data_IF_506927251822
#
_entry.id   IF_506927251822
#
_cell.length_a   1.000
_cell.length_b   1.000
_cell.length_c   1.000
_cell.angle_alpha   90.00
_cell.angle_beta   90.00
_cell.angle_gamma   90.00
#
_symmetry.space_group_name_H-M   'P 1'
#
loop_
_entity.id
_entity.type
_entity.pdbx_description
1 polymer ?
#
# COMPACT_ATOMS: atom_id res chain seq x y z
N UNK A 1 -0.22 -1.73 29.52
CA UNK A 1 0.91 -1.20 28.58
C UNK A 1 1.49 -1.59 27.55
N UNK A 2 2.28 -2.58 27.84
CA UNK A 2 2.58 -3.28 26.94
C UNK A 2 2.82 -3.75 25.11
N UNK A 3 1.07 -4.17 25.63
CA UNK A 3 0.51 -4.31 24.28
C UNK A 3 0.20 -3.26 23.37
N UNK A 4 0.00 -1.72 24.36
CA UNK A 4 -0.39 -0.94 23.38
C UNK A 4 1.17 -0.22 22.64
N UNK A 5 2.40 -0.10 23.25
CA UNK A 5 3.77 0.67 22.81
C UNK A 5 4.17 -0.90 21.63
N UNK A 6 3.47 -2.05 21.35
CA UNK A 6 3.75 -3.19 20.12
C UNK A 6 3.14 -2.50 19.29
N UNK A 7 1.26 -2.10 19.20
CA UNK A 7 0.95 -1.59 18.38
C UNK A 7 1.31 -0.46 18.20
N UNK A 8 1.95 0.55 19.17
CA UNK A 8 2.28 1.42 18.11
C UNK A 8 3.83 1.50 17.62
N UNK A 9 4.66 0.50 18.06
CA UNK A 9 6.17 0.52 17.20
C UNK A 9 5.42 -0.58 15.76
N UNK A 10 4.41 -1.43 15.68
CA UNK A 10 4.39 -1.43 14.21
C UNK A 10 3.41 -0.39 13.36
N UNK A 11 2.41 0.27 14.31
CA UNK A 11 2.52 1.45 13.53
C UNK A 11 3.10 2.42 12.78
N UNK A 12 4.14 2.92 13.74
CA UNK A 12 5.23 3.35 13.14
C UNK A 12 6.11 3.06 12.21
N UNK A 13 6.19 1.77 12.10
CA UNK A 13 7.13 1.37 10.76
C UNK A 13 6.54 1.13 9.97
N UNK A 14 5.01 0.57 9.92
CA UNK A 14 3.95 0.83 8.44
C UNK A 14 4.24 2.28 7.62
N UNK A 15 4.50 3.34 8.94
CA UNK A 15 4.37 4.56 8.70
C UNK A 15 5.33 5.56 8.05
N UNK A 16 6.71 4.66 8.33
CA UNK A 16 7.66 5.56 7.47
C UNK A 16 7.91 4.87 6.63
N UNK A 17 7.33 3.81 6.79
CA UNK A 17 7.65 3.12 5.10
C UNK A 17 6.52 3.82 4.19
N UNK A 18 5.05 3.86 4.73
CA UNK A 18 3.86 4.31 3.92
C UNK A 18 4.75 5.95 3.52
N UNK A 19 4.73 6.90 4.35
CA UNK A 19 5.15 8.45 4.32
C UNK A 19 6.70 8.50 3.36
N UNK A 20 7.50 6.92 3.22
CA UNK A 20 8.66 7.25 2.13
C UNK A 20 8.72 7.22 1.18
N UNK A 21 7.44 6.24 0.79
CA UNK A 21 6.86 5.63 -0.41
C UNK A 21 6.01 6.74 -1.23
N UNK A 22 5.34 7.97 -0.60
CA UNK A 22 5.25 9.09 -0.98
C UNK A 22 5.70 9.66 -1.84
N UNK A 23 7.15 9.76 -1.71
CA UNK A 23 8.22 10.46 -2.44
C UNK A 23 8.63 10.29 -3.94
N UNK A 24 7.74 9.02 -3.85
CA UNK A 24 8.20 8.02 -5.20
C UNK A 24 6.82 9.13 -6.08
N UNK A 25 6.26 9.55 -5.62
CA UNK A 25 5.26 10.39 -6.55
C UNK A 25 5.20 11.65 -7.28
N UNK A 26 6.61 12.01 -6.58
CA UNK A 26 7.04 13.18 -7.43
C UNK A 26 8.03 13.14 -8.86
N UNK A 27 8.83 11.40 -8.77
CA UNK A 27 9.43 10.96 -10.32
C UNK A 27 8.40 10.25 -10.89
N UNK A 28 7.41 10.16 -10.47
CA UNK A 28 6.21 9.34 -10.83
C UNK A 28 5.31 10.35 -11.97
N UNK A 29 5.23 11.76 -11.16
CA UNK A 29 4.49 12.83 -12.00
C UNK A 29 5.13 13.29 -12.80
N UNK A 30 6.40 13.44 -12.48
CA UNK A 30 7.59 13.94 -13.61
C UNK A 30 7.42 13.36 -15.05
N UNK A 31 7.44 11.73 -14.69
CA UNK A 31 7.69 11.03 -15.89
C UNK A 31 6.30 10.88 -16.61
N UNK A 32 4.93 10.92 -15.72
CA UNK A 32 3.99 11.13 -16.68
C UNK A 32 3.66 12.28 -17.61
N UNK A 33 4.23 13.17 -17.00
CA UNK A 33 4.32 14.23 -17.98
C UNK A 33 4.92 15.09 -19.02
N UNK A 34 6.22 14.18 -18.44
CA UNK A 34 7.51 14.22 -19.30
C UNK A 34 6.20 13.27 -20.51
N UNK A 35 5.66 12.05 -20.57
CA UNK A 35 5.66 10.76 -21.62
C UNK A 35 4.45 12.04 -21.98
N UNK A 36 3.40 12.36 -21.49
CA UNK A 36 2.75 13.10 -22.31
C UNK A 36 2.70 14.19 -23.04
N UNK A 37 3.90 14.66 -22.89
CA UNK A 37 4.89 16.04 -23.58
C UNK A 37 5.12 15.60 -24.81
N UNK A 38 5.84 14.27 -24.53
CA UNK A 38 6.97 13.76 -25.31
C UNK A 38 5.96 13.32 -26.91
N UNK A 39 4.87 12.78 -26.73
CA UNK A 39 4.35 11.92 -27.41
C UNK A 39 3.39 12.89 -28.07
N UNK A 40 3.31 14.31 -27.69
CA UNK A 40 2.74 15.57 -28.59
C UNK A 40 3.50 16.24 -29.26
N UNK A 41 4.62 16.00 -28.64
CA UNK A 41 5.98 16.89 -29.42
C UNK A 41 7.08 15.68 -30.15
N UNK A 42 6.14 14.95 -30.80
CA UNK A 42 7.20 13.78 -31.45
C UNK A 42 8.38 14.24 -31.86
N UNK A 43 8.82 15.21 -32.33
CA UNK A 43 10.06 16.16 -33.12
C UNK A 43 11.34 15.71 -31.19
N UNK A 44 10.62 16.68 -30.26
CA UNK A 44 11.49 16.53 -29.07
C UNK A 44 12.30 14.57 -28.57
N UNK A 45 10.72 14.07 -28.80
CA UNK A 45 11.17 12.87 -28.30
C UNK A 45 11.75 12.41 -29.26
N UNK A 46 12.15 12.18 -30.64
CA UNK A 46 12.76 11.56 -31.57
C UNK A 46 14.20 12.14 -31.51
N UNK A 47 14.22 13.46 -31.01
CA UNK A 47 15.77 13.87 -30.83
C UNK A 47 16.22 13.65 -29.82
N UNK A 48 15.38 13.55 -28.59
CA UNK A 48 15.60 12.97 -27.07
C UNK A 48 16.52 11.36 -27.06
N UNK A 49 15.66 10.82 -28.02
CA UNK A 49 16.09 9.36 -28.44
C UNK A 49 17.50 9.58 -29.12
N UNK A 50 17.87 9.97 -29.73
CA UNK A 50 18.40 10.09 -30.91
C UNK A 50 19.99 10.52 -30.42
N UNK A 51 19.92 11.36 -28.87
CA UNK A 51 21.31 12.00 -28.34
C UNK A 51 21.49 10.94 -27.10
N UNK A 52 20.81 10.45 -26.60
CA UNK A 52 19.91 10.25 -24.65
C UNK A 52 19.86 8.59 -25.05
N UNK A 53 19.68 7.53 -26.30
CA UNK A 53 19.10 6.87 -26.43
C UNK A 53 17.55 6.19 -26.06
N UNK A 54 17.69 5.03 -26.53
CA UNK A 54 16.22 4.29 -25.93
C UNK A 54 15.59 4.53 -24.60
N UNK A 55 16.01 5.02 -23.26
CA UNK A 55 15.77 5.43 -22.38
C UNK A 55 14.01 6.55 -22.09
N UNK A 56 14.45 7.47 -23.39
CA UNK A 56 13.29 8.43 -23.49
C UNK A 56 12.09 8.12 -24.51
N UNK A 57 11.92 6.31 -24.87
CA UNK A 57 11.36 6.17 -25.63
C UNK A 57 9.74 5.92 -25.03
N UNK A 58 8.34 6.16 -25.63
CA UNK A 58 7.24 6.66 -24.74
C UNK A 58 6.95 4.63 -24.21
N UNK A 59 7.44 4.12 -24.98
CA UNK A 59 7.33 2.58 -24.36
C UNK A 59 7.89 2.56 -22.97
N UNK A 60 9.35 2.77 -23.26
CA UNK A 60 9.57 2.56 -21.47
C UNK A 60 9.19 3.48 -20.64
N UNK A 61 8.89 4.48 -21.05
CA UNK A 61 8.65 5.57 -19.99
C UNK A 61 7.21 5.30 -19.52
N UNK A 62 6.54 4.35 -20.17
CA UNK A 62 5.10 3.59 -19.45
C UNK A 62 5.19 3.03 -19.04
N UNK A 63 6.23 1.60 -18.97
CA UNK A 63 6.52 1.07 -18.30
C UNK A 63 7.28 1.61 -16.82
N UNK A 64 7.71 2.61 -16.85
CA UNK A 64 8.47 2.99 -15.63
C UNK A 64 6.87 3.60 -14.86
N UNK A 65 6.40 4.54 -15.61
CA UNK A 65 5.22 5.01 -15.11
C UNK A 65 4.35 4.17 -14.22
N UNK A 66 3.96 3.05 -14.38
CA UNK A 66 3.60 1.59 -13.99
C UNK A 66 3.68 0.78 -12.79
N UNK A 67 5.37 1.09 -13.29
CA UNK A 67 6.15 0.36 -12.40
C UNK A 67 6.38 1.04 -10.74
N UNK A 68 6.42 2.17 -10.82
CA UNK A 68 6.62 3.77 -9.70
C UNK A 68 4.98 3.27 -9.00
N UNK A 69 4.38 3.63 -9.97
CA UNK A 69 2.67 3.39 -9.37
C UNK A 69 2.54 2.28 -8.51
N UNK A 70 2.88 1.12 -8.92
CA UNK A 70 2.41 -0.21 -8.38
C UNK A 70 3.54 -0.09 -7.03
N UNK A 71 4.57 0.66 -6.93
CA UNK A 71 5.74 0.64 -6.01
C UNK A 71 4.58 1.58 -4.48
N UNK A 72 4.76 2.71 -5.54
CA UNK A 72 3.50 2.95 -4.61
C UNK A 72 2.12 2.66 -3.71
N UNK A 73 1.53 2.02 -4.81
CA UNK A 73 0.34 1.63 -4.34
C UNK A 73 0.52 0.34 -3.34
N UNK A 74 1.98 -0.78 -3.58
CA UNK A 74 1.80 -1.48 -2.75
C UNK A 74 2.03 -1.02 -1.11
N UNK A 75 3.20 -0.30 -1.37
CA UNK A 75 3.55 0.31 -0.06
C UNK A 75 2.95 1.56 0.85
N UNK A 76 2.02 2.07 0.26
CA UNK A 76 0.89 2.81 0.91
C UNK A 76 0.06 1.89 1.89
N UNK A 77 -0.54 0.94 0.88
CA UNK A 77 -1.67 -0.16 1.68
C UNK A 77 -1.83 -0.23 3.04
N UNK A 78 -0.46 -0.29 3.83
CA UNK A 78 -0.76 -0.66 5.07
C UNK A 78 -0.84 0.68 5.75
N UNK A 79 0.08 1.66 5.25
CA UNK A 79 -0.01 3.40 5.77
C UNK A 79 -1.86 3.97 5.82
N UNK A 80 -2.44 3.19 4.48
CA UNK A 80 -3.94 4.05 3.96
C UNK A 80 -4.86 2.94 5.50
N UNK A 81 -4.60 1.73 5.87
CA UNK A 81 -5.36 1.03 6.56
C UNK A 81 -5.14 1.43 8.12
N UNK A 82 -4.24 2.07 8.86
CA UNK A 82 -3.86 2.58 9.64
C UNK A 82 -4.50 3.70 10.46
N UNK A 83 -4.79 4.77 8.81
CA UNK A 83 -5.11 6.21 9.15
C UNK A 83 -6.60 5.94 8.68
N UNK A 84 -7.60 4.85 9.21
CA UNK A 84 -8.81 4.73 8.25
C UNK A 84 -9.35 5.60 6.86
N UNK A 85 -8.28 5.22 6.03
CA UNK A 85 -8.29 5.31 4.32
C UNK A 85 -8.94 4.50 3.66
N UNK A 86 -9.18 3.74 3.94
CA UNK A 86 -9.74 2.24 3.44
C UNK A 86 -11.56 2.60 3.14
N UNK A 87 -12.56 2.39 1.69
CA UNK A 87 -13.30 2.57 1.63
C UNK A 87 -14.07 1.64 2.53
N UNK A 88 -15.53 2.37 3.26
CA UNK A 88 -15.65 1.08 4.39
C UNK A 88 -17.50 1.13 3.98
N UNK A 89 -17.98 0.65 4.25
CA UNK A 89 -19.47 0.58 4.27
C UNK A 89 -20.31 0.74 5.21
N UNK A 90 -20.34 2.07 5.52
CA UNK A 90 -20.76 2.82 6.67
C UNK A 90 -22.32 2.71 7.65
N UNK A 91 -22.71 2.33 6.25
CA UNK A 91 -24.19 2.66 6.37
C UNK A 91 -24.75 1.95 7.68
N UNK A 92 -24.69 0.80 7.98
CA UNK A 92 -25.04 -0.11 9.33
C UNK A 92 -24.57 0.21 10.49
N UNK A 93 -23.01 0.65 10.51
CA UNK A 93 -22.47 0.87 11.27
C UNK A 93 -22.69 2.30 12.26
N UNK A 94 -23.12 3.02 11.82
CA UNK A 94 -23.47 4.81 12.47
C UNK A 94 -24.15 4.53 13.17
N UNK A 95 -24.92 3.72 13.68
CA UNK A 95 -26.05 3.79 14.22
C UNK A 95 -25.49 2.80 15.30
N UNK A 96 -24.43 1.98 15.58
CA UNK A 96 -23.62 1.00 16.91
C UNK A 96 -23.14 1.86 17.77
N UNK A 97 -23.14 1.31 18.69
CA UNK A 97 -22.43 2.52 19.79
C UNK A 97 -21.00 1.94 19.89
N UNK A 98 -19.99 3.04 20.07
CA UNK A 98 -18.97 2.66 20.18
C UNK A 98 -18.04 1.27 20.24
N UNK A 99 -18.60 0.39 21.88
CA UNK A 99 -17.99 -0.77 21.90
C UNK A 99 -18.55 -1.44 20.74
N UNK A 100 -19.95 -1.26 20.59
CA UNK A 100 -20.52 -2.38 19.34
C UNK A 100 -19.74 -2.33 17.90
N UNK A 101 -19.29 -0.93 17.53
CA UNK A 101 -18.22 -0.64 16.61
C UNK A 101 -16.86 -1.32 16.57
N UNK A 102 -16.16 -1.25 18.32
CA UNK A 102 -14.81 -1.76 18.05
C UNK A 102 -15.02 -3.79 18.28
N UNK A 103 -16.35 -4.36 18.42
CA UNK A 103 -16.34 -5.79 18.19
C UNK A 103 -16.59 -5.99 16.63
N UNK A 104 -17.28 -5.51 16.24
CA UNK A 104 -17.30 -5.38 14.55
C UNK A 104 -16.07 -5.45 13.69
N UNK A 105 -15.33 -4.25 14.27
CA UNK A 105 -13.93 -3.99 13.41
C UNK A 105 -13.01 -5.16 13.69
N UNK A 106 -13.13 -5.81 15.44
CA UNK A 106 -11.97 -6.97 15.67
C UNK A 106 -12.40 -8.13 15.30
N UNK A 107 -13.61 -8.62 15.09
CA UNK A 107 -14.43 -9.63 13.69
C UNK A 107 -14.17 -9.66 12.84
N UNK A 108 -13.90 -8.29 12.10
CA UNK A 108 -14.18 -8.11 10.55
C UNK A 108 -11.99 -8.42 10.35
N UNK A 109 -11.71 -7.95 11.13
CA UNK A 109 -10.09 -7.87 10.91
C UNK A 109 -9.82 -9.28 11.50
N UNK A 110 -10.01 -9.81 11.89
CA UNK A 110 -9.32 -11.41 12.77
C UNK A 110 -9.90 -12.47 11.60
N UNK A 111 -11.03 -12.27 11.13
CA UNK A 111 -11.42 -13.58 10.37
C UNK A 111 -11.59 -13.15 8.82
N UNK A 112 -11.21 -11.73 8.45
CA UNK A 112 -11.57 -11.39 7.13
C UNK A 112 -10.27 -10.83 6.93
N UNK A 113 -9.78 -9.62 7.30
CA UNK A 113 -8.74 -8.91 7.11
C UNK A 113 -6.93 -9.35 7.12
N UNK A 114 -7.19 -10.14 8.24
CA UNK A 114 -5.80 -10.71 8.46
C UNK A 114 -5.73 -12.04 7.46
N UNK A 115 -6.41 -13.13 7.39
CA UNK A 115 -6.21 -13.89 6.92
C UNK A 115 -6.39 -13.96 5.17
N UNK A 116 -6.99 -12.98 4.51
CA UNK A 116 -7.01 -12.39 3.19
C UNK A 116 -5.39 -11.84 2.91
N UNK A 117 -5.29 -11.44 3.96
CA UNK A 117 -3.64 -10.68 3.62
C UNK A 117 -2.79 -11.90 3.79
N UNK A 118 -2.90 -12.75 4.57
CA UNK A 118 -1.71 -14.10 4.78
C UNK A 118 -1.98 -14.53 3.48
N UNK A 119 -3.61 -14.52 2.82
CA UNK A 119 -3.08 -16.03 1.44
C UNK A 119 -2.74 -14.77 0.50
N UNK A 120 -2.97 -13.33 0.34
CA UNK A 120 -2.54 -12.55 -0.55
C UNK A 120 -0.82 -12.66 -0.58
N UNK A 121 -0.15 -12.36 0.75
CA UNK A 121 1.34 -12.89 0.98
C UNK A 121 1.70 -13.72 0.22
N UNK A 122 1.20 -14.95 0.49
CA UNK A 122 1.39 -16.74 -0.02
C UNK A 122 1.39 -16.46 -1.24
N UNK A 123 0.28 -16.52 -2.04
CA UNK A 123 0.21 -15.97 -3.52
C UNK A 123 0.71 -15.29 -4.32
N UNK A 124 1.22 -13.83 -3.75
CA UNK A 124 1.78 -13.26 -4.55
C UNK A 124 3.87 -13.19 -4.15
N UNK A 125 3.76 -14.19 -3.25
CA UNK A 125 5.08 -14.34 -2.98
C UNK A 125 5.84 -15.46 -4.18
N UNK A 126 4.44 -16.56 -4.71
CA UNK A 126 5.14 -17.59 -5.60
C UNK A 126 4.62 -16.91 -6.92
N UNK A 127 3.73 -16.00 -7.04
CA UNK A 127 3.96 -15.34 -8.06
C UNK A 127 4.89 -14.29 -8.56
N UNK A 128 5.68 -13.46 -7.80
CA UNK A 128 7.55 -13.41 -8.29
C UNK A 128 8.36 -14.46 -8.18
N UNK A 129 8.41 -15.69 -7.43
CA UNK A 129 9.22 -16.52 -7.99
C UNK A 129 8.77 -17.05 -8.80
N UNK A 130 7.65 -17.37 -9.39
CA UNK A 130 7.31 -17.71 -10.65
C UNK A 130 7.90 -17.08 -11.97
N UNK A 131 7.86 -15.57 -11.67
CA UNK A 131 8.81 -14.42 -12.66
C UNK A 131 9.72 -14.55 -12.12
N UNK A 132 10.13 -14.96 -11.22
CA UNK A 132 11.85 -15.25 -11.56
C UNK A 132 12.46 -16.29 -11.82
N UNK A 133 11.67 -17.52 -11.86
CA UNK A 133 12.32 -18.11 -12.66
C UNK A 133 12.11 -18.62 -14.12
N UNK A 134 11.52 -18.02 -14.55
CA UNK A 134 11.48 -17.95 -15.82
C UNK A 134 12.10 -16.54 -16.56
N UNK A 135 12.75 -15.84 -15.21
CA UNK A 135 13.29 -14.84 -15.98
C UNK A 135 12.29 -13.68 -17.03
N UNK A 136 11.31 -13.61 -16.32
CA UNK A 136 9.88 -12.47 -16.97
C UNK A 136 10.86 -11.37 -17.62
N UNK A 137 10.81 -11.12 -19.30
CA UNK A 137 10.94 -10.01 -19.77
C UNK A 137 9.29 -9.37 -19.98
N UNK A 138 9.44 -8.09 -20.65
CA UNK A 138 8.64 -7.51 -20.86
C UNK A 138 8.14 -7.78 -22.12
N UNK A 139 6.67 -7.78 -22.56
CA UNK A 139 6.06 -8.04 -24.37
C UNK A 139 6.61 -7.12 -24.92
N UNK A 140 7.24 -5.96 -25.02
CA UNK A 140 7.74 -4.84 -25.47
C UNK A 140 8.88 -5.03 -26.26
N UNK A 141 9.62 -4.25 -27.05
CA UNK A 141 10.97 -4.37 -27.62
C UNK A 141 11.79 -3.61 -26.79
N UNK A 142 11.43 -3.10 -25.89
CA UNK A 142 12.21 -1.98 -25.41
C UNK A 142 11.90 -2.11 -23.94
N UNK A 143 10.90 -3.09 -23.63
CA UNK A 143 10.72 -2.92 -22.09
C UNK A 143 11.31 -3.32 -21.13
N UNK A 144 11.11 -2.60 -20.00
CA UNK A 144 12.29 -3.59 -18.74
C UNK A 144 12.51 -4.94 -19.14
N UNK A 145 13.29 -5.39 -18.29
CA UNK A 145 14.04 -6.68 -18.13
C UNK A 145 13.53 -6.88 -16.66
N UNK A 146 13.74 -8.21 -15.85
CA UNK A 146 13.64 -8.45 -14.69
C UNK A 146 12.16 -8.11 -14.29
N UNK A 147 11.38 -8.35 -14.44
CA UNK A 147 9.96 -8.05 -14.03
C UNK A 147 9.58 -8.56 -12.61
N UNK A 148 10.33 -9.73 -12.34
CA UNK A 148 10.33 -10.23 -10.89
C UNK A 148 10.71 -9.21 -10.03
N UNK A 149 11.46 -7.94 -9.81
CA UNK A 149 11.97 -6.73 -9.42
C UNK A 149 10.53 -6.21 -9.03
N UNK A 150 9.61 -5.70 -9.81
CA UNK A 150 8.39 -4.87 -9.34
C UNK A 150 7.12 -5.51 -9.13
N UNK A 151 7.33 -7.21 -9.38
CA UNK A 151 6.39 -8.21 -8.78
C UNK A 151 6.78 -8.66 -7.04
N UNK A 152 8.07 -8.39 -6.64
CA UNK A 152 8.32 -8.11 -5.03
C UNK A 152 7.77 -7.15 -4.04
N UNK A 153 7.42 -6.30 -4.74
CA UNK A 153 6.56 -4.87 -3.89
C UNK A 153 5.25 -5.54 -3.48
N UNK A 154 4.81 -6.91 -4.21
CA UNK A 154 3.43 -7.06 -3.62
C UNK A 154 3.53 -7.40 -2.39
N UNK A 155 4.09 -8.77 -2.41
CA UNK A 155 4.37 -9.57 -0.74
C UNK A 155 4.71 -8.78 0.00
N UNK A 156 5.63 -7.65 -0.50
CA UNK A 156 5.75 -6.94 0.59
C UNK A 156 5.08 -5.74 1.11
N UNK A 157 4.11 -5.42 0.28
CA UNK A 157 2.94 -4.37 0.33
C UNK A 157 2.05 -4.55 1.10
N UNK A 158 1.14 -6.23 0.86
CA UNK A 158 0.53 -7.20 1.63
C UNK A 158 1.10 -7.51 2.67
N UNK A 159 2.62 -7.51 3.17
CA UNK A 159 3.13 -7.62 4.82
C UNK A 159 3.23 -6.21 5.73
N UNK A 160 3.19 -5.52 4.93
CA UNK A 160 2.95 -4.55 5.50
C UNK A 160 1.41 -3.68 5.94
N UNK A 161 0.69 -4.34 5.18
CA UNK A 161 -0.81 -4.33 5.76
C UNK A 161 -1.09 -5.33 6.46
N UNK A 162 -0.58 -6.62 6.74
CA UNK A 162 -0.90 -7.30 7.45
C UNK A 162 -0.59 -6.79 8.61
N UNK A 163 0.84 -6.16 9.19
CA UNK A 163 1.45 -5.63 10.07
C UNK A 163 0.45 -4.28 10.65
N UNK A 164 0.08 -3.89 9.73
CA UNK A 164 -0.77 -2.74 10.28
C UNK A 164 -2.31 -2.88 10.80
N UNK A 165 -2.75 -4.58 10.01
CA UNK A 165 -4.05 -5.13 10.68
C UNK A 165 -3.63 -5.61 12.26
N UNK A 166 -2.56 -5.94 12.46
CA UNK A 166 -2.00 -6.83 13.52
C UNK A 166 -2.28 -5.71 14.84
N UNK A 167 -1.47 -4.34 14.31
CA UNK A 167 -1.64 -3.35 14.84
C UNK A 167 -3.03 -2.63 15.39
N UNK A 168 -3.83 -2.53 14.39
CA UNK A 168 -5.18 -1.94 14.58
C UNK A 168 -6.09 -3.29 15.78
N UNK A 169 -5.61 -4.60 15.65
CA UNK A 169 -6.29 -6.00 15.94
C UNK A 169 -5.42 -5.64 17.54
N UNK A 170 -4.18 -5.45 17.93
CA UNK A 170 -4.10 -4.98 19.43
C UNK A 170 -4.93 -4.09 20.05
N UNK A 171 -4.73 -2.77 19.32
CA UNK A 171 -5.90 -1.65 19.78
C UNK A 171 -7.07 -1.99 20.09
N UNK A 172 -7.73 -2.70 19.09
CA UNK A 172 -9.21 -3.18 19.67
C UNK A 172 -8.95 -4.02 20.24
N UNK A 173 -8.53 -4.67 21.12
CA UNK A 173 -8.36 -5.75 22.15
C UNK A 173 -8.31 -4.86 23.28
N UNK A 174 -7.37 -3.99 23.28
CA UNK A 174 -6.84 -3.12 24.70
C UNK A 174 -8.35 -2.42 25.00
N UNK A 175 -9.22 -2.01 23.99
CA UNK A 175 -10.02 -1.29 24.05
C UNK A 175 -11.27 -2.01 24.84
N UNK A 176 -11.77 -3.08 23.56
CA UNK A 176 -12.55 -3.86 24.16
C UNK A 176 -12.31 -4.90 25.74
N UNK A 177 -11.43 -5.23 25.76
CA UNK A 177 -11.12 -5.90 27.07
C UNK A 177 -10.66 -4.80 28.39
N UNK A 178 -9.71 -3.83 27.96
CA UNK A 178 -8.62 -3.05 28.48
C UNK A 178 -9.52 -2.28 29.59
N UNK A 179 -9.09 -1.49 30.24
CA UNK A 179 -9.49 -0.52 31.54
C UNK A 179 -9.13 0.91 30.89
N UNK A 180 -8.36 1.08 30.27
CA UNK A 180 -7.74 2.33 29.57
C UNK A 180 -8.31 2.92 27.86
N UNK A 181 -10.31 3.42 28.40
CA UNK A 181 -10.55 3.47 27.49
C UNK A 181 -10.66 5.38 27.21
N UNK A 182 -9.72 6.40 27.75
CA UNK A 182 -9.72 7.19 27.68
C UNK A 182 -8.26 7.94 26.78
N UNK A 183 -7.70 7.20 26.23
CA UNK A 183 -5.80 7.85 25.83
C UNK A 183 -5.71 6.60 24.78
N UNK A 184 -6.59 6.32 24.11
CA UNK A 184 -5.82 5.19 23.03
C UNK A 184 -6.38 6.68 21.80
N UNK A 185 -5.38 6.57 20.68
CA UNK A 185 -5.57 7.63 19.47
C UNK A 185 -5.83 6.20 18.66
N UNK A 186 -7.37 5.79 18.59
CA UNK A 186 -7.53 4.82 17.79
C UNK A 186 -7.65 5.11 16.14
N UNK A 187 -6.93 4.32 15.73
CA UNK A 187 -6.37 4.31 14.10
C UNK A 187 -7.83 4.42 13.13
N UNK A 188 -8.72 3.35 13.86
CA UNK A 188 -9.81 2.61 13.07
C UNK A 188 -11.56 3.10 13.55
N UNK A 189 -11.05 3.32 14.43
CA UNK A 189 -12.88 4.10 15.49
C UNK A 189 -12.35 5.89 15.93
N UNK A 190 -13.39 6.83 15.11
CA UNK A 190 -13.30 7.92 15.64
C UNK A 190 -14.22 8.03 16.68
N UNK A 191 -13.57 8.58 18.13
CA UNK A 191 -13.52 8.29 19.37
C UNK A 191 -14.40 9.53 18.90
N UNK A 192 -16.27 9.55 19.20
CA UNK A 192 -17.22 10.65 19.46
C UNK A 192 -16.55 11.70 20.66
N UNK A 193 -16.17 12.71 20.37
CA UNK A 193 -15.75 13.48 21.60
C UNK A 193 -16.79 14.39 22.28
N UNK A 194 -18.37 13.94 21.96
CA UNK A 194 -19.19 14.82 21.79
C UNK A 194 -20.34 14.15 23.39
N UNK A 195 -19.85 12.85 23.77
CA UNK A 195 -20.29 12.51 25.02
C UNK A 195 -19.49 12.26 26.32
#
# INVERSE_FOLDING_TARGET
EGLISVSEKLREIVNRVGRASTWLLVPLVIITMWDVVARKLVWIQIWMVANFGSFFESTLMQEMEWHLHTVVFCLVLGYGYTHNRHVRVDFLRENFNFRSKAKVEFYGNIFFMLPFTLICVYFSWIYMVDSYIIKEVSASLVGLSNRWIIKTFLPIGYFFLFLGGMSVMIQLIAVIWGDNKKKLDLMVLDYDKSK
#
